data_IF_347222640781
#
_entry.id   IF_347222640781
#
_cell.length_a   1.000
_cell.length_b   1.000
_cell.length_c   1.000
_cell.angle_alpha   90.00
_cell.angle_beta   90.00
_cell.angle_gamma   90.00
#
_symmetry.space_group_name_H-M   'P 1'
#
loop_
_entity.id
_entity.type
_entity.pdbx_description
1 polymer ?
#
# COMPACT_ATOMS: atom_id res chain seq x y z
N UNK A 1 -37.08 -33.12 59.46
CA UNK A 1 -36.50 -31.73 59.74
C UNK A 1 -35.00 -31.95 58.96
N UNK A 2 -33.97 -31.19 57.94
CA UNK A 2 -33.55 -30.88 57.53
C UNK A 2 -33.32 -31.58 56.09
N UNK A 3 -32.99 -30.76 55.17
CA UNK A 3 -32.62 -31.37 53.35
C UNK A 3 -31.13 -30.76 53.46
N UNK A 4 -30.00 -31.13 52.84
CA UNK A 4 -28.88 -30.57 52.02
C UNK A 4 -29.38 -30.27 50.59
N UNK A 5 -29.29 -29.31 50.57
CA UNK A 5 -28.97 -28.09 49.08
C UNK A 5 -27.72 -28.07 48.95
N UNK A 6 -27.49 -28.47 47.71
CA UNK A 6 -26.73 -28.64 46.68
C UNK A 6 -26.20 -27.36 45.72
N UNK A 7 -25.58 -26.73 46.63
CA UNK A 7 -25.00 -25.39 46.02
C UNK A 7 -24.04 -25.23 44.72
N UNK A 8 -25.10 -25.39 43.80
CA UNK A 8 -23.76 -25.60 42.43
C UNK A 8 -23.47 -23.93 42.43
N UNK A 9 -22.32 -23.33 42.25
CA UNK A 9 -21.57 -22.22 41.85
C UNK A 9 -21.44 -22.55 40.30
N UNK A 10 -21.99 -21.18 39.67
CA UNK A 10 -21.61 -21.61 38.15
C UNK A 10 -20.96 -20.53 37.95
N UNK A 11 -19.63 -20.53 37.95
CA UNK A 11 -18.47 -19.61 37.30
C UNK A 11 -18.63 -19.27 35.72
N UNK A 12 -19.24 -18.33 35.72
CA UNK A 12 -19.46 -17.61 34.48
C UNK A 12 -17.83 -17.24 34.20
N UNK A 13 -16.79 -17.69 32.98
CA UNK A 13 -15.45 -17.18 32.53
C UNK A 13 -16.11 -16.13 31.15
N UNK A 14 -15.95 -15.30 31.47
CA UNK A 14 -15.51 -14.36 30.29
C UNK A 14 -15.42 -14.96 28.87
N UNK A 15 -15.99 -14.97 28.05
CA UNK A 15 -15.72 -15.32 26.95
C UNK A 15 -14.83 -13.94 25.98
N UNK A 16 -13.85 -14.00 26.04
CA UNK A 16 -12.91 -12.78 25.42
C UNK A 16 -13.11 -13.21 23.78
N UNK A 17 -14.28 -12.17 23.20
CA UNK A 17 -14.89 -12.16 22.21
C UNK A 17 -13.32 -11.72 21.14
N UNK A 18 -12.35 -12.34 20.64
CA UNK A 18 -11.68 -11.86 19.60
C UNK A 18 -12.67 -11.67 18.18
N UNK A 19 -12.56 -10.57 18.24
CA UNK A 19 -13.37 -10.53 16.41
C UNK A 19 -12.11 -10.76 15.70
N UNK A 20 -12.30 -10.97 14.60
CA UNK A 20 -11.39 -11.37 13.25
C UNK A 20 -10.67 -10.35 13.28
N UNK A 21 -9.14 -9.84 13.18
CA UNK A 21 -8.42 -9.20 12.65
C UNK A 21 -8.73 -9.22 11.36
N UNK A 22 -9.11 -8.33 10.46
CA UNK A 22 -9.30 -8.57 9.02
C UNK A 22 -8.12 -8.11 8.45
N UNK A 23 -6.90 -9.19 7.82
CA UNK A 23 -6.35 -9.61 7.36
C UNK A 23 -5.39 -8.11 6.85
N UNK A 24 -4.67 -7.09 6.85
CA UNK A 24 -3.41 -6.21 6.56
C UNK A 24 -2.46 -6.89 6.13
N UNK A 25 -2.02 -6.89 4.81
CA UNK A 25 -0.69 -7.19 4.54
C UNK A 25 0.29 -5.82 3.64
N UNK A 26 1.48 -5.66 4.65
CA UNK A 26 2.22 -4.49 4.45
C UNK A 26 3.28 -5.17 3.81
N UNK A 27 4.20 -4.79 2.32
CA UNK A 27 5.00 -5.19 2.22
C UNK A 27 6.12 -4.67 1.69
N UNK A 28 7.24 -4.40 2.62
CA UNK A 28 8.19 -3.20 1.94
C UNK A 28 8.86 -4.00 1.12
N UNK A 29 9.37 -2.76 0.11
CA UNK A 29 10.16 -3.31 -0.93
C UNK A 29 11.66 -2.30 -0.39
N UNK A 30 12.35 -2.78 -1.38
CA UNK A 30 13.74 -2.09 -1.01
C UNK A 30 14.13 -1.70 -2.62
N UNK A 31 14.67 -1.04 -3.49
CA UNK A 31 15.10 -0.56 -4.31
C UNK A 31 15.44 0.98 -4.65
N UNK A 32 15.17 1.35 -5.00
CA UNK A 32 15.58 2.79 -6.33
C UNK A 32 14.18 3.49 -7.12
N UNK A 33 13.99 4.76 -6.02
CA UNK A 33 13.01 5.66 -6.48
C UNK A 33 13.72 6.58 -7.29
N UNK A 34 13.15 6.60 -8.60
CA UNK A 34 13.42 6.92 -10.01
C UNK A 34 12.60 8.30 -10.38
N UNK A 35 11.47 8.47 -9.88
CA UNK A 35 10.38 9.76 -9.60
C UNK A 35 9.79 9.76 -8.53
N UNK A 36 9.74 10.64 -8.35
CA UNK A 36 8.41 11.63 -7.73
C UNK A 36 8.09 12.65 -7.51
N UNK A 37 7.03 13.10 -7.61
CA UNK A 37 5.97 14.49 -7.92
C UNK A 37 5.18 14.04 -6.88
N UNK A 38 5.12 15.38 -6.22
CA UNK A 38 3.93 15.85 -5.22
C UNK A 38 2.99 16.78 -6.05
N UNK A 39 2.21 16.89 -6.46
CA UNK A 39 1.24 18.22 -6.82
C UNK A 39 2.02 19.38 -8.33
N UNK A 40 2.65 18.27 -8.89
CA UNK A 40 3.73 19.23 -9.30
C UNK A 40 4.83 19.22 -9.28
N UNK A 41 5.25 19.29 -8.11
CA UNK A 41 6.60 19.27 -7.71
C UNK A 41 7.53 17.98 -7.66
N UNK A 42 8.91 18.16 -7.92
CA UNK A 42 9.62 16.82 -8.37
C UNK A 42 10.26 16.81 -7.08
N UNK A 43 10.32 15.91 -6.24
CA UNK A 43 11.03 15.54 -4.84
C UNK A 43 12.24 14.54 -4.98
N UNK A 44 12.19 13.66 -6.42
CA UNK A 44 12.93 12.47 -6.72
C UNK A 44 14.34 12.86 -5.95
N UNK A 45 14.97 13.60 -5.42
CA UNK A 45 16.39 13.84 -4.77
C UNK A 45 16.15 13.35 -3.29
N UNK A 46 15.08 13.70 -2.40
CA UNK A 46 15.29 13.25 -1.34
C UNK A 46 14.36 11.77 -1.01
N UNK A 47 13.52 10.94 -2.42
CA UNK A 47 12.97 10.30 -2.40
C UNK A 47 14.28 9.03 -1.27
N UNK A 48 13.02 8.40 -0.98
CA UNK A 48 13.82 7.02 -0.23
C UNK A 48 13.94 5.72 -0.95
N UNK A 49 14.99 5.31 -0.96
CA UNK A 49 14.92 3.77 -1.36
C UNK A 49 13.94 2.58 -1.01
N UNK A 50 12.92 2.59 -0.54
CA UNK A 50 11.66 2.21 -0.18
C UNK A 50 10.81 2.49 -0.25
N UNK A 51 9.85 1.47 -1.62
CA UNK A 51 8.37 1.25 -1.64
C UNK A 51 7.47 0.59 -0.49
N UNK A 52 6.31 0.83 0.10
CA UNK A 52 5.37 0.11 0.65
C UNK A 52 4.03 0.06 -0.24
N UNK A 53 4.09 -1.38 -0.13
CA UNK A 53 2.65 -1.87 -0.59
C UNK A 53 2.11 -2.70 0.51
N UNK A 54 0.56 -1.39 0.36
CA UNK A 54 -0.51 -2.19 1.12
C UNK A 54 -1.43 -2.64 0.98
N UNK A 55 -2.25 -4.04 1.45
CA UNK A 55 -3.13 -4.34 0.92
C UNK A 55 -4.44 -4.75 1.91
N UNK A 56 -4.97 -3.70 2.09
CA UNK A 56 -6.13 -3.61 3.36
C UNK A 56 -7.24 -3.87 2.47
N UNK A 57 -8.41 -4.93 3.09
CA UNK A 57 -9.85 -5.23 2.63
C UNK A 57 -9.87 -5.17 0.87
N UNK A 58 -10.24 -4.25 0.37
CA UNK A 58 -10.51 -4.14 -0.87
C UNK A 58 -9.74 -3.11 -1.82
N UNK A 59 -8.43 -2.73 -0.81
CA UNK A 59 -7.64 -1.68 -1.41
C UNK A 59 -6.24 -2.21 -1.39
N UNK A 60 -5.18 -1.60 -2.27
CA UNK A 60 -3.83 -1.86 -2.87
C UNK A 60 -3.63 0.18 -2.62
N UNK A 61 -2.46 0.27 -1.68
CA UNK A 61 -1.52 1.44 -2.15
C UNK A 61 -0.36 0.77 -2.18
N UNK A 62 0.66 2.32 -3.00
CA UNK A 62 1.95 2.20 -3.26
C UNK A 62 2.68 3.59 -2.60
N UNK A 63 3.16 3.40 -1.49
CA UNK A 63 3.31 4.55 -0.73
C UNK A 63 4.70 4.60 -0.58
N UNK A 64 5.15 5.83 -1.63
CA UNK A 64 6.50 6.65 -1.54
C UNK A 64 6.62 7.39 -0.72
N UNK A 65 8.47 7.55 0.17
CA UNK A 65 8.78 8.60 0.98
C UNK A 65 9.54 8.87 0.51
N UNK A 66 9.64 10.72 0.83
CA UNK A 66 10.97 11.66 0.92
C UNK A 66 11.08 12.18 2.28
N UNK A 67 12.11 13.29 1.94
CA UNK A 67 12.46 13.75 3.62
C UNK A 67 11.55 14.89 3.68
N UNK A 68 10.48 14.67 4.78
CA UNK A 68 9.79 15.28 5.65
C UNK A 68 8.24 15.26 4.72
N UNK A 69 8.47 14.31 3.39
CA UNK A 69 7.16 14.14 2.81
C UNK A 69 7.08 12.63 1.99
N UNK A 70 5.36 12.70 2.09
CA UNK A 70 5.03 11.19 1.42
C UNK A 70 4.10 11.48 0.86
N UNK A 71 4.03 10.38 -0.50
CA UNK A 71 2.46 10.41 -1.43
C UNK A 71 2.01 9.05 -1.32
N UNK A 72 1.01 8.50 -1.05
CA UNK A 72 0.31 7.21 -1.22
C UNK A 72 -0.41 7.72 -2.70
N UNK A 73 -0.44 6.20 -3.51
CA UNK A 73 -1.03 6.00 -4.61
C UNK A 73 -2.22 5.08 -3.79
N UNK A 74 -3.78 5.13 -3.80
CA UNK A 74 -4.17 4.25 -3.60
C UNK A 74 -5.77 3.69 -4.66
N UNK A 75 -5.78 2.56 -4.59
CA UNK A 75 -6.95 2.21 -5.61
C UNK A 75 -7.69 0.74 -5.06
N UNK A 76 -8.50 0.17 -6.23
CA UNK A 76 -9.07 -0.76 -5.59
C UNK A 76 -8.44 -2.57 -5.84
N UNK A 77 -7.99 -2.78 -4.98
CA UNK A 77 -7.19 -4.29 -5.01
C UNK A 77 -7.89 -5.51 -5.86
N UNK A 78 -8.45 -5.36 -5.85
CA UNK A 78 -9.48 -6.60 -6.61
C UNK A 78 -9.61 -6.24 -8.51
N UNK A 79 -9.37 -4.96 -8.99
CA UNK A 79 -9.16 -5.06 -10.12
C UNK A 79 -7.37 -4.31 -10.56
N UNK A 80 -7.08 -5.61 -10.80
CA UNK A 80 -5.28 -5.82 -11.62
C UNK A 80 -6.34 -6.10 -13.28
N UNK A 81 -6.38 -5.20 -13.52
CA UNK A 81 -6.54 -5.05 -15.24
C UNK A 81 -5.78 -5.84 -15.77
N UNK A 82 -5.55 -7.05 -16.05
CA UNK A 82 -4.97 -7.99 -17.43
C UNK A 82 -5.83 -7.90 -18.48
N UNK A 83 -5.07 -7.40 -19.43
CA UNK A 83 -5.68 -7.78 -20.81
C UNK A 83 -4.40 -8.57 -21.47
N UNK A 84 -5.05 -9.43 -22.43
CA UNK A 84 -3.72 -10.55 -22.74
C UNK A 84 -2.70 -9.26 -23.87
N UNK A 85 -2.88 -8.26 -23.72
CA UNK A 85 -2.21 -7.17 -24.37
C UNK A 85 -1.61 -6.07 -24.12
N UNK A 86 -2.25 -5.70 -22.78
CA UNK A 86 -1.51 -5.20 -21.71
C UNK A 86 -0.67 -5.13 -20.34
N UNK A 87 0.37 -4.57 -19.97
CA UNK A 87 1.20 -4.55 -18.51
C UNK A 87 -0.19 -4.54 -17.62
N UNK A 88 0.07 -5.76 -16.72
CA UNK A 88 -0.94 -5.57 -15.42
C UNK A 88 -1.02 -3.91 -15.22
N UNK A 89 -2.18 -2.98 -15.12
CA UNK A 89 -2.65 -2.27 -14.59
C UNK A 89 -3.10 -2.13 -13.13
N UNK A 90 -2.91 -1.33 -12.06
CA UNK A 90 -3.63 -1.31 -10.80
C UNK A 90 -4.64 0.30 -11.00
N UNK A 91 -5.51 0.37 -11.07
CA UNK A 91 -6.61 1.74 -11.16
C UNK A 91 -6.19 2.74 -9.93
N UNK A 92 -5.70 3.93 -9.77
CA UNK A 92 -5.90 4.50 -8.88
C UNK A 92 -6.50 5.44 -8.93
N UNK A 93 -7.93 5.83 -7.93
CA UNK A 93 -9.19 6.57 -7.28
C UNK A 93 -8.83 7.62 -6.23
N UNK A 94 -7.39 7.20 -5.66
CA UNK A 94 -6.84 8.15 -4.46
C UNK A 94 -5.70 8.97 -4.44
N UNK A 95 -5.17 10.13 -4.40
CA UNK A 95 -3.85 10.35 -3.83
C UNK A 95 -3.98 11.04 -2.36
N UNK A 96 -2.94 10.92 -1.53
CA UNK A 96 -2.64 11.10 -0.06
C UNK A 96 -1.31 11.88 -0.07
N UNK A 97 -1.38 12.89 -0.71
CA UNK A 97 0.14 13.33 -0.38
C UNK A 97 0.14 13.63 1.67
N UNK A 98 1.22 13.60 2.15
CA UNK A 98 1.41 14.39 3.34
C UNK A 98 2.39 14.67 3.43
N UNK A 99 2.75 15.50 4.30
CA UNK A 99 3.90 16.52 5.05
C UNK A 99 4.13 16.36 6.20
N UNK A 100 5.40 16.13 6.88
CA UNK A 100 5.67 16.03 8.48
C UNK A 100 6.05 17.57 9.01
N UNK A 101 5.02 18.05 9.79
CA UNK A 101 5.24 20.04 9.87
C UNK A 101 5.93 19.21 11.33
N UNK A 102 6.24 20.38 12.36
CA UNK A 102 6.40 20.79 13.77
C UNK A 102 4.99 20.03 14.61
N UNK A 103 4.46 20.08 13.98
CA UNK A 103 3.00 20.00 14.83
C UNK A 103 2.17 18.34 14.46
N UNK A 104 3.02 18.16 13.83
CA UNK A 104 2.84 16.30 13.44
C UNK A 104 2.75 15.83 12.02
N UNK A 105 1.65 15.25 11.37
CA UNK A 105 1.64 14.16 10.22
C UNK A 105 1.03 14.97 9.56
N UNK A 106 0.34 15.93 8.55
CA UNK A 106 -0.60 16.23 7.91
C UNK A 106 -0.84 15.78 6.31
N UNK A 107 -2.09 15.13 6.32
CA UNK A 107 -2.72 14.30 5.15
C UNK A 107 -3.39 15.39 4.60
N UNK A 108 -3.61 15.21 2.91
CA UNK A 108 -4.53 15.68 2.08
C UNK A 108 -4.46 14.72 1.01
N UNK A 109 -5.68 13.84 1.31
CA UNK A 109 -6.48 12.65 0.78
C UNK A 109 -7.10 13.36 -0.23
N UNK A 110 -7.28 13.27 -1.65
CA UNK A 110 -7.90 13.58 -2.64
C UNK A 110 -8.33 12.61 -3.67
N UNK A 111 -9.26 12.78 -4.36
CA UNK A 111 -9.67 12.05 -5.60
C UNK A 111 -9.39 12.16 -6.30
N UNK A 112 -8.31 10.82 -6.97
CA UNK A 112 -7.76 11.05 -8.14
C UNK A 112 -8.28 10.55 -9.48
N UNK A 113 -7.28 10.64 -10.50
CA UNK A 113 -8.10 9.69 -11.59
C UNK A 113 -6.19 8.90 -12.28
N UNK A 114 -6.26 8.05 -11.80
CA UNK A 114 -4.52 7.25 -12.44
C UNK A 114 -4.69 5.62 -12.47
N UNK A 115 -3.46 5.70 -12.68
CA UNK A 115 -3.13 3.69 -12.53
C UNK A 115 -1.63 3.62 -12.19
N UNK A 116 -1.30 3.11 -11.55
CA UNK A 116 0.32 2.23 -11.43
C UNK A 116 0.37 0.89 -12.85
N UNK A 117 1.16 0.95 -13.34
CA UNK A 117 1.81 0.30 -13.86
C UNK A 117 2.56 -0.97 -13.56
N UNK A 118 3.12 -2.06 -13.87
CA UNK A 118 3.97 -2.73 -13.19
C UNK A 118 4.58 -3.51 -14.93
N UNK A 119 5.91 -3.12 -14.81
CA UNK A 119 6.94 -3.56 -15.63
C UNK A 119 8.29 -3.56 -15.63
N UNK A 120 8.82 -4.77 -16.47
CA UNK A 120 10.42 -5.42 -16.58
C UNK A 120 11.18 -4.39 -17.36
N UNK A 121 12.19 -3.30 -16.61
CA UNK A 121 13.37 -2.57 -16.95
C UNK A 121 14.36 -3.01 -17.84
N UNK A 122 14.41 -4.47 -16.55
CA UNK A 122 16.14 -4.99 -16.74
C UNK A 122 15.27 -6.63 -16.22
N UNK A 123 16.67 -7.88 -16.82
CA UNK A 123 16.06 -8.78 -16.26
C UNK A 123 16.23 -8.49 -14.71
N UNK A 124 15.18 -9.45 -14.27
CA UNK A 124 15.56 -9.25 -12.35
C UNK A 124 14.68 -7.96 -11.69
N UNK A 125 14.29 -7.18 -12.37
CA UNK A 125 14.02 -6.24 -12.48
C UNK A 125 12.38 -6.01 -12.18
N UNK A 126 11.69 -4.87 -11.54
CA UNK A 126 10.53 -4.49 -11.65
C UNK A 126 10.10 -2.96 -11.52
N UNK A 127 9.64 -2.65 -12.67
CA UNK A 127 9.32 -0.85 -12.49
C UNK A 127 7.82 -1.11 -11.57
N UNK A 128 7.31 -0.16 -10.70
CA UNK A 128 6.38 -0.27 -10.50
C UNK A 128 6.17 1.46 -10.56
N UNK A 129 5.29 2.15 -12.07
CA UNK A 129 4.84 3.50 -12.04
C UNK A 129 3.74 3.81 -11.77
N UNK A 130 3.24 4.43 -11.16
CA UNK A 130 2.35 5.02 -10.48
C UNK A 130 2.08 6.76 -11.54
N UNK A 131 1.40 7.05 -11.47
CA UNK A 131 0.84 8.55 -12.38
C UNK A 131 -0.95 8.82 -12.17
N UNK A 132 -1.00 9.97 -11.89
CA UNK A 132 -2.67 10.02 -11.13
C UNK A 132 -2.53 11.69 -11.72
N UNK A 133 -4.15 12.12 -11.86
CA UNK A 133 -4.32 13.47 -11.75
C UNK A 133 -5.52 13.60 -10.50
N UNK A 134 -5.48 14.89 -9.84
CA UNK A 134 -6.59 15.40 -8.94
C UNK A 134 -6.06 16.61 -9.04
N UNK A 135 -7.02 17.54 -7.90
CA UNK A 135 -7.66 18.84 -8.02
C UNK A 135 -6.13 19.99 -7.71
N UNK A 136 -5.25 19.37 -6.90
CA UNK A 136 -3.93 20.23 -6.62
C UNK A 136 -3.02 20.10 -7.54
N UNK A 137 -3.13 18.87 -8.99
CA UNK A 137 -2.35 19.24 -9.69
C UNK A 137 -1.97 17.43 -10.16
N UNK A 138 -0.76 17.14 -11.00
CA UNK A 138 -0.17 15.94 -10.87
C UNK A 138 0.37 15.56 -10.10
N UNK A 139 -0.11 14.04 -10.12
CA UNK A 139 1.14 13.07 -8.80
C UNK A 139 1.79 11.97 -9.84
N UNK A 140 3.31 11.83 -9.46
CA UNK A 140 3.76 10.45 -10.71
C UNK A 140 4.79 9.88 -9.07
N UNK A 141 5.11 8.67 -9.77
CA UNK A 141 6.02 7.81 -8.57
C UNK A 141 6.84 6.77 -9.53
N UNK A 142 7.85 6.64 -9.57
CA UNK A 142 8.49 5.27 -9.98
C UNK A 142 9.71 4.89 -9.46
N UNK A 143 9.31 3.58 -8.92
CA UNK A 143 10.24 2.91 -8.20
C UNK A 143 10.91 1.42 -8.61
N UNK A 144 11.88 1.27 -8.52
CA UNK A 144 12.57 -0.25 -9.12
C UNK A 144 13.07 -1.28 -8.33
N UNK A 145 12.57 -1.70 -7.93
CA UNK A 145 12.73 -3.14 -6.97
C UNK A 145 13.24 -4.37 -7.81
N UNK A 146 14.38 -4.76 -6.99
CA UNK A 146 14.61 -5.95 -7.45
C UNK A 146 13.27 -7.36 -7.35
N UNK A 147 12.90 -8.17 -8.48
CA UNK A 147 12.28 -9.05 -8.60
C UNK A 147 12.71 -10.53 -7.70
N UNK A 148 11.89 -10.18 -6.19
CA UNK A 148 12.08 -11.94 -5.57
C UNK A 148 11.73 -12.82 -6.45
N UNK A 149 12.31 -13.93 -7.15
CA UNK A 149 12.07 -15.01 -7.78
C UNK A 149 11.53 -15.85 -6.99
N UNK A 150 10.53 -16.20 -6.82
CA UNK A 150 10.09 -17.98 -6.55
C UNK A 150 11.02 -18.65 -6.37
N UNK A 151 11.17 -19.17 -5.25
CA UNK A 151 11.91 -20.29 -5.01
C UNK A 151 11.59 -21.74 -6.15
N UNK A 152 11.98 -21.72 -6.95
CA UNK A 152 11.85 -22.60 -7.89
C UNK A 152 11.19 -22.17 -9.39
N UNK A 153 11.48 -21.10 -9.92
CA UNK A 153 11.01 -20.81 -11.13
C UNK A 153 12.38 -21.31 -12.14
N UNK A 154 12.68 -22.21 -13.03
CA UNK A 154 13.42 -22.23 -14.20
C UNK A 154 13.99 -21.48 -14.68
N UNK A 155 15.53 -21.30 -14.95
CA UNK A 155 16.33 -20.57 -15.60
C UNK A 155 15.52 -20.63 -17.19
N UNK A 156 15.77 -19.42 -18.06
CA UNK A 156 15.14 -19.70 -19.56
C UNK A 156 16.40 -20.48 -20.38
#
# INVERSE_FOLDING_TARGET
MYAPTLRLALALAPLLLAGPALAQTAIKLEGRCEKLVIAGQDVTGTCKATLMNTVSRSRTSFDFSAEGRALSFSGNGAQQERTEETDPLQPINLVIPSETTKDGVVQGPLVAVGACRFSTPAPGKTAITCEANAAKGTYAGTFVTDTKAPPGAPAP
#
